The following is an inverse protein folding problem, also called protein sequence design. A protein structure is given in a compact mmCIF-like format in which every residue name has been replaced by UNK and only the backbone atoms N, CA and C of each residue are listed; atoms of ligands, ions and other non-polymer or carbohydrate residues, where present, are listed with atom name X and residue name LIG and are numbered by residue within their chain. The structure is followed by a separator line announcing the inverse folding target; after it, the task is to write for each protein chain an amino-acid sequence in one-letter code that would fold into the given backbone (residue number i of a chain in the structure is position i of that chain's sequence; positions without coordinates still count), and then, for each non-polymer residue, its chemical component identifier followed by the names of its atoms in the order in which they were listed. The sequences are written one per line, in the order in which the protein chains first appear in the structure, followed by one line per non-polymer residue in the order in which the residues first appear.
data_IF_607286201919
#
_entry.id   IF_607286201919
#
_cell.length_a   1.000
_cell.length_b   1.000
_cell.length_c   1.000
_cell.angle_alpha   90.00
_cell.angle_beta   90.00
_cell.angle_gamma   90.00
#
_symmetry.space_group_name_H-M   'P 1'
#
loop_
_entity.id
_entity.type
_entity.pdbx_description
1 polymer ?
#
# COMPACT_ATOMS: atom_id res chain seq x y z
N UNK A 1 3.87 13.53 -1.74
CA UNK A 1 2.90 12.48 -1.83
C UNK A 1 3.25 10.98 -1.90
N UNK A 2 3.54 10.55 -3.18
CA UNK A 2 4.35 9.13 -3.61
C UNK A 2 4.79 8.44 -2.10
N UNK A 3 6.02 9.00 -1.67
CA UNK A 3 6.41 8.57 -0.35
C UNK A 3 6.03 8.09 0.69
N UNK A 4 4.34 8.19 1.25
CA UNK A 4 3.52 8.06 1.84
C UNK A 4 3.18 6.15 1.38
N UNK A 5 3.36 6.11 0.15
CA UNK A 5 2.90 4.55 -0.23
C UNK A 5 3.94 3.40 0.16
N UNK A 6 5.45 4.28 0.25
CA UNK A 6 6.33 2.66 0.41
C UNK A 6 6.47 1.98 1.33
N UNK A 7 5.82 2.80 2.43
CA UNK A 7 5.71 1.47 3.75
C UNK A 7 5.04 0.13 3.25
N UNK A 8 3.72 0.50 2.28
CA UNK A 8 2.82 -0.33 2.04
C UNK A 8 3.50 -1.09 0.80
N UNK A 9 4.29 -0.40 -0.10
CA UNK A 9 4.80 -1.57 -1.62
C UNK A 9 5.84 -2.21 -0.59
N UNK A 10 6.72 -1.62 -0.07
CA UNK A 10 8.20 -2.53 0.19
C UNK A 10 8.19 -3.01 1.45
N UNK A 11 7.13 -2.98 2.61
CA UNK A 11 7.06 -3.70 3.45
C UNK A 11 5.59 -4.54 3.74
N UNK A 12 4.90 -3.96 4.21
CA UNK A 12 3.70 -4.90 4.25
C UNK A 12 3.09 -5.57 3.39
N UNK A 13 3.18 -5.25 1.67
CA UNK A 13 2.72 -6.56 0.61
C UNK A 13 3.82 -7.47 1.00
N UNK A 14 4.52 -7.89 0.93
CA UNK A 14 5.41 -8.87 1.37
C UNK A 14 5.60 -9.57 2.81
N UNK A 15 4.66 -9.05 3.93
CA UNK A 15 4.55 -9.85 5.01
C UNK A 15 3.32 -10.39 5.05
N UNK A 16 2.10 -9.52 5.49
CA UNK A 16 1.02 -10.42 5.27
C UNK A 16 0.31 -10.65 3.96
N UNK A 17 -0.58 -12.00 3.55
CA UNK A 17 -0.83 -12.62 2.36
C UNK A 17 -0.06 -11.65 1.11
N UNK A 18 1.04 -12.29 0.78
CA UNK A 18 2.03 -12.00 -0.34
C UNK A 18 1.11 -11.31 -1.52
N UNK A 19 1.77 -10.15 -1.81
CA UNK A 19 0.81 -9.28 -2.96
C UNK A 19 -0.52 -8.63 -2.77
N UNK A 20 -1.07 -8.90 -1.21
CA UNK A 20 -2.05 -8.14 -0.91
C UNK A 20 -1.98 -6.99 0.40
N UNK A 21 -2.90 -6.24 0.53
CA UNK A 21 -2.63 -5.28 1.74
C UNK A 21 -3.97 -5.80 2.44
N UNK A 22 -3.77 -5.83 3.99
CA UNK A 22 -4.87 -5.92 5.02
C UNK A 22 -5.55 -4.83 4.95
N UNK A 23 -6.78 -5.07 5.86
CA UNK A 23 -7.70 -3.89 5.65
C UNK A 23 -7.82 -2.73 6.64
N UNK A 24 -6.94 -3.13 7.46
CA UNK A 24 -6.58 -2.20 8.93
C UNK A 24 -4.94 -1.95 9.58
N UNK A 25 -4.51 -1.59 9.83
CA UNK A 25 -3.51 -1.38 11.09
C UNK A 25 -3.73 -0.57 12.08
N UNK A 26 -2.69 -1.36 13.12
CA UNK A 26 -2.71 -0.63 14.48
C UNK A 26 -2.12 1.12 14.38
N UNK A 27 -2.68 1.88 15.10
CA UNK A 27 -1.79 2.92 14.96
C UNK A 27 -0.51 3.39 15.71
N UNK A 28 -0.68 2.37 16.49
CA UNK A 28 0.93 2.40 17.28
C UNK A 28 1.96 1.43 16.86
N UNK A 29 3.28 1.58 16.69
CA UNK A 29 4.40 0.83 16.28
C UNK A 29 3.75 -0.98 17.07
N UNK A 30 4.04 -1.66 16.78
CA UNK A 30 4.61 -2.46 15.12
C UNK A 30 3.92 -2.41 14.08
N UNK A 31 2.58 -1.50 14.27
CA UNK A 31 1.55 -1.34 12.93
C UNK A 31 1.15 -2.75 12.69
N UNK A 32 0.44 -3.68 13.54
CA UNK A 32 0.39 -5.32 13.25
C UNK A 32 -1.18 -5.14 12.70
N UNK A 33 -1.58 -5.76 11.66
CA UNK A 33 -2.43 -6.17 10.75
C UNK A 33 -3.46 -6.48 11.42
N UNK A 34 -4.55 -5.84 10.72
CA UNK A 34 -5.69 -6.41 11.81
C UNK A 34 -6.63 -6.59 10.44
N UNK A 35 -7.92 -6.79 10.89
CA UNK A 35 -9.32 -7.06 10.17
C UNK A 35 -9.37 -8.20 8.73
N UNK A 36 -9.66 -7.85 7.47
CA UNK A 36 -9.69 -8.89 6.52
C UNK A 36 -8.00 -9.23 6.11
N UNK A 37 -7.60 -9.96 5.85
CA UNK A 37 -6.29 -10.28 5.64
C UNK A 37 -6.01 -9.86 4.15
N UNK A 38 -6.89 -9.72 3.08
CA UNK A 38 -6.80 -9.31 1.77
C UNK A 38 -8.30 -8.99 1.61
N UNK A 39 -7.84 -7.80 0.70
CA UNK A 39 -9.32 -6.90 0.57
C UNK A 39 -9.07 -6.08 -0.89
N UNK A 40 -9.91 -6.65 -1.58
CA UNK A 40 -9.63 -6.22 -3.42
C UNK A 40 -9.45 -4.65 -3.14
N UNK A 41 -10.53 -3.60 -2.28
CA UNK A 41 -10.42 -2.29 -2.39
C UNK A 41 -9.15 -1.80 -1.99
N UNK A 42 -7.94 -2.27 -1.08
CA UNK A 42 -7.08 -1.37 -0.68
C UNK A 42 -6.15 -2.08 -1.65
N UNK A 43 -5.80 -2.93 -2.68
CA UNK A 43 -4.70 -2.87 -3.27
C UNK A 43 -5.55 -2.26 -4.49
N UNK A 44 -6.14 -2.10 -5.20
CA UNK A 44 -6.94 -0.94 -6.14
C UNK A 44 -6.83 0.32 -5.46
N UNK A 45 -7.01 1.10 -4.71
CA UNK A 45 -6.66 2.29 -4.16
C UNK A 45 -5.33 2.59 -4.15
N UNK A 46 -4.47 2.00 -3.83
CA UNK A 46 -2.86 1.62 -3.60
C UNK A 46 -2.58 2.04 -5.05
N UNK A 47 -3.11 0.73 -5.47
CA UNK A 47 -2.77 1.30 -7.30
C UNK A 47 -3.18 2.34 -7.97
N UNK A 48 -4.06 3.13 -7.88
CA UNK A 48 -4.93 3.99 -8.34
C UNK A 48 -3.68 5.51 -7.86
N UNK A 49 -4.00 5.34 -6.40
CA UNK A 49 -3.00 6.31 -5.84
C UNK A 49 -1.69 6.29 -6.29
N UNK A 50 -0.92 5.46 -6.99
CA UNK A 50 0.43 5.09 -6.86
C UNK A 50 0.61 5.69 -8.67
N UNK A 51 -0.36 5.87 -9.37
CA UNK A 51 -0.46 6.10 -10.99
C UNK A 51 -0.77 7.49 -11.02
N UNK A 52 -1.38 8.07 -10.06
CA UNK A 52 -1.81 8.92 -9.97
C UNK A 52 -0.70 10.46 -8.83
N UNK A 53 0.29 10.14 -8.53
CA UNK A 53 1.48 10.68 -8.00
C UNK A 53 2.34 9.97 -8.88
N UNK A 54 2.27 9.55 -9.82
CA UNK A 54 3.31 9.24 -11.06
C UNK A 54 4.43 10.66 -11.46
N UNK A 55 5.02 11.34 -11.06
CA UNK A 55 5.76 12.48 -11.90
C UNK A 55 5.75 11.90 -13.61
N UNK A 56 5.10 13.23 -14.20
CA UNK A 56 4.94 12.75 -15.77
C UNK A 56 6.37 12.82 -16.31
N UNK A 57 6.96 11.91 -16.51
CA UNK A 57 8.11 12.01 -17.10
C UNK A 57 8.42 12.65 -17.91
N UNK A 58 8.89 14.21 -18.46
CA UNK A 58 9.18 14.78 -19.18
C UNK A 58 9.53 14.21 -20.36
N UNK A 59 8.84 13.86 -21.21
CA UNK A 59 9.55 12.54 -22.72
C UNK A 59 10.64 12.61 -22.94
N UNK A 60 11.59 11.36 -22.78
CA UNK A 60 12.14 11.49 -24.27
C UNK A 60 11.82 11.05 -25.45
#
# INVERSE_FOLDING_TARGET
ARSYLDSLLNHHIRAHAVGSLSEIFDGDAPFAPRGCVAQAWSVAEVLRTWQETQEEGIGD
#
